data_IF_952624208015
#
_entry.id   IF_952624208015
#
_cell.length_a   1.000
_cell.length_b   1.000
_cell.length_c   1.000
_cell.angle_alpha   90.00
_cell.angle_beta   90.00
_cell.angle_gamma   90.00
#
_symmetry.space_group_name_H-M   'P 1'
#
loop_
_entity.id
_entity.type
_entity.pdbx_description
1 polymer ?
#
# COMPACT_ATOMS: atom_id res chain seq x y z
N UNK A 1 -16.08 -1.06 -13.98
CA UNK A 1 -15.18 0.00 -12.84
C UNK A 1 -13.79 -0.24 -12.52
N UNK A 2 -13.17 0.29 -13.09
CA UNK A 2 -11.77 0.67 -12.50
C UNK A 2 -11.73 1.25 -11.82
N UNK A 3 -10.83 2.10 -10.53
CA UNK A 3 -10.41 2.58 -9.50
C UNK A 3 -9.49 3.18 -9.79
N UNK A 4 -8.56 2.89 -10.67
CA UNK A 4 -7.24 3.00 -10.79
C UNK A 4 -7.01 2.96 -12.55
N UNK A 5 -6.58 4.55 -13.00
CA UNK A 5 -5.67 4.81 -14.50
C UNK A 5 -4.85 4.70 -14.88
N UNK A 6 -4.16 3.44 -15.64
CA UNK A 6 -2.83 3.95 -15.90
C UNK A 6 -2.45 4.28 -17.16
N UNK A 7 -2.41 5.87 -16.90
CA UNK A 7 -2.03 7.29 -18.19
C UNK A 7 -1.30 6.32 -19.15
N UNK A 8 0.52 5.36 -18.35
CA UNK A 8 1.22 5.29 -19.38
C UNK A 8 1.46 3.61 -18.47
N UNK A 9 2.70 2.74 -19.34
CA UNK A 9 3.24 1.69 -18.77
C UNK A 9 2.19 0.79 -18.70
N UNK A 10 2.57 -0.02 -17.39
CA UNK A 10 1.89 -1.32 -17.05
C UNK A 10 1.05 -1.16 -15.86
N UNK A 11 0.03 -2.04 -15.82
CA UNK A 11 -1.16 -1.26 -14.71
C UNK A 11 -0.28 -1.97 -13.48
N UNK A 12 -0.36 -1.71 -12.40
CA UNK A 12 0.37 -1.62 -11.30
C UNK A 12 -1.29 -1.72 -10.30
N UNK A 13 -1.36 -2.92 -9.74
CA UNK A 13 -2.33 -3.25 -8.60
C UNK A 13 -2.10 -2.31 -7.40
N UNK A 14 -3.17 -1.86 -6.61
CA UNK A 14 -3.17 -1.22 -5.52
C UNK A 14 -2.89 -1.52 -4.62
N UNK A 15 -2.00 -0.67 -3.67
CA UNK A 15 -1.14 -0.99 -2.69
C UNK A 15 0.22 -1.78 -2.86
N UNK A 16 0.42 -1.76 -4.37
CA UNK A 16 1.73 -2.17 -4.57
C UNK A 16 3.01 -0.91 -5.15
N UNK A 17 3.70 -2.05 -4.89
CA UNK A 17 5.40 -0.74 -5.29
C UNK A 17 6.72 -1.24 -5.23
N UNK A 18 7.58 -1.36 -6.68
CA UNK A 18 8.34 -2.06 -7.10
C UNK A 18 9.22 -0.75 -7.68
N UNK A 19 10.67 -1.22 -8.05
CA UNK A 19 11.77 -0.99 -8.42
C UNK A 19 12.84 -2.00 -9.06
N UNK A 20 13.59 -1.35 -10.47
CA UNK A 20 14.71 -2.24 -10.61
C UNK A 20 15.99 -1.17 -10.22
N UNK A 21 16.19 0.03 -9.06
CA UNK A 21 16.83 0.65 -9.32
C UNK A 21 18.52 0.34 -8.29
N UNK A 22 18.40 -0.36 -7.67
CA UNK A 22 19.90 -0.89 -7.18
C UNK A 22 19.94 -1.97 -6.29
N UNK A 23 20.98 -2.99 -5.67
CA UNK A 23 20.94 -3.78 -4.49
C UNK A 23 21.29 -3.02 -3.00
N UNK A 24 21.45 -1.58 -3.33
CA UNK A 24 21.21 -1.26 -1.78
C UNK A 24 19.99 -1.30 -1.46
N UNK A 25 20.01 -1.11 0.20
CA UNK A 25 18.59 -0.78 0.68
C UNK A 25 17.66 0.53 0.44
N UNK A 26 17.68 1.10 -0.74
CA UNK A 26 17.60 2.46 -1.36
C UNK A 26 16.24 2.34 -2.23
N UNK A 27 14.92 1.38 -1.66
CA UNK A 27 14.24 1.43 -2.36
C UNK A 27 13.10 3.05 -2.69
N UNK A 28 13.12 2.74 -3.95
CA UNK A 28 12.52 4.27 -5.35
C UNK A 28 10.88 4.14 -5.13
N UNK A 29 10.68 2.60 -5.48
CA UNK A 29 9.37 2.58 -5.84
C UNK A 29 8.72 2.55 -4.53
N UNK A 30 7.27 3.42 -4.81
CA UNK A 30 6.13 4.18 -4.00
C UNK A 30 4.70 3.65 -4.04
N UNK A 31 4.09 3.64 -2.81
CA UNK A 31 2.57 3.97 -3.07
C UNK A 31 2.08 4.58 -1.75
N UNK A 32 0.79 5.37 -2.01
CA UNK A 32 0.58 5.93 -0.63
C UNK A 32 -1.46 5.22 -0.86
N UNK A 33 -2.12 4.60 0.02
CA UNK A 33 -3.07 4.73 0.56
C UNK A 33 -4.03 5.69 1.25
N UNK A 34 -4.76 6.27 1.20
CA UNK A 34 -5.48 7.59 2.40
C UNK A 34 -6.95 7.22 2.37
N UNK A 35 -7.64 6.35 3.10
CA UNK A 35 -8.71 6.31 3.20
C UNK A 35 -9.49 7.70 4.53
N UNK A 36 -8.64 8.75 5.03
CA UNK A 36 -9.25 9.63 5.79
C UNK A 36 -10.83 9.74 5.28
N UNK A 37 -11.63 10.32 5.78
CA UNK A 37 -12.43 10.65 5.19
C UNK A 37 -13.76 9.73 4.60
N UNK A 38 -13.39 8.67 4.75
CA UNK A 38 -14.13 7.50 3.87
C UNK A 38 -14.84 6.67 4.98
N UNK A 39 -14.62 6.72 6.23
CA UNK A 39 -15.06 5.62 7.51
C UNK A 39 -14.46 4.33 6.96
N UNK A 40 -13.12 4.21 5.97
CA UNK A 40 -12.53 2.64 5.97
C UNK A 40 -11.51 2.96 7.07
N UNK A 41 -10.83 2.10 7.20
CA UNK A 41 -9.25 1.59 7.25
C UNK A 41 -9.07 0.32 6.68
N UNK A 42 -7.38 0.19 6.41
CA UNK A 42 -7.09 -1.35 6.66
C UNK A 42 -7.02 -2.17 7.72
N UNK A 43 -7.63 -3.06 7.58
CA UNK A 43 -7.55 -4.59 9.16
C UNK A 43 -6.57 -4.67 9.52
N UNK A 44 -5.95 -4.46 10.52
CA UNK A 44 -4.83 -4.63 11.62
C UNK A 44 -3.88 -5.51 11.31
N UNK A 45 -4.29 -6.73 10.28
CA UNK A 45 -3.71 -8.06 10.38
C UNK A 45 -3.13 -8.54 8.89
N UNK A 46 -3.63 -7.28 8.05
CA UNK A 46 -3.39 -7.60 6.63
C UNK A 46 -1.84 -7.28 6.92
N UNK A 47 -0.56 -7.41 5.75
CA UNK A 47 0.67 -7.69 5.82
C UNK A 47 1.23 -7.15 4.23
N UNK A 48 2.40 -6.81 4.09
CA UNK A 48 2.97 -6.35 2.15
C UNK A 48 3.88 -7.42 2.56
N UNK A 49 3.86 -8.08 1.30
CA UNK A 49 4.95 -9.21 1.18
C UNK A 49 6.39 -8.68 -0.17
N UNK A 50 7.03 -8.93 0.36
CA UNK A 50 8.43 -8.57 -0.67
C UNK A 50 8.25 -10.02 -1.38
N UNK A 51 8.55 -9.69 -3.06
CA UNK A 51 8.48 -10.21 -4.00
C UNK A 51 9.75 -9.96 -5.05
N UNK A 52 10.46 -10.89 -4.98
CA UNK A 52 11.72 -10.71 -6.37
C UNK A 52 13.12 -10.91 -5.25
N UNK A 53 14.29 -10.85 -5.61
CA UNK A 53 15.56 -10.99 -5.06
C UNK A 53 16.00 -10.01 -4.27
N UNK A 54 16.47 -9.74 -2.91
CA UNK A 54 16.86 -8.73 -2.09
C UNK A 54 15.76 -7.64 -2.45
N UNK A 55 14.79 -8.01 -2.00
CA UNK A 55 13.67 -6.64 -2.26
C UNK A 55 14.19 -6.22 -0.25
N UNK A 56 13.53 -4.73 -0.89
CA UNK A 56 13.45 -4.39 0.64
C UNK A 56 11.85 -3.77 0.91
N UNK A 57 10.94 -3.60 1.80
CA UNK A 57 10.00 -2.60 2.11
C UNK A 57 9.96 -2.07 3.19
N UNK A 58 9.70 -1.42 2.73
CA UNK A 58 8.94 0.06 4.64
C UNK A 58 7.61 0.23 4.16
N UNK A 59 6.86 -0.08 5.08
CA UNK A 59 5.52 0.08 5.17
C UNK A 59 5.32 0.97 6.56
N UNK A 60 4.98 2.37 5.83
CA UNK A 60 4.75 3.25 7.40
C UNK A 60 3.40 2.97 7.31
N UNK A 61 1.93 2.56 8.45
CA UNK A 61 1.02 3.14 8.79
C UNK A 61 0.09 4.24 9.76
N UNK A 62 -0.44 5.40 9.66
CA UNK A 62 -0.82 5.92 10.66
C UNK A 62 -2.44 6.05 10.02
N UNK A 63 -3.08 7.37 11.23
CA UNK A 63 -4.33 7.54 11.12
C UNK A 63 -5.30 6.03 11.40
N UNK A 64 -4.83 5.17 12.46
CA UNK A 64 -5.22 4.00 12.39
C UNK A 64 -5.86 2.87 11.74
N UNK A 65 -4.62 2.73 10.27
CA UNK A 65 -4.62 2.41 9.19
C UNK A 65 -5.65 2.99 8.31
N UNK A 66 -6.05 3.71 8.19
CA UNK A 66 -6.65 4.72 7.35
C UNK A 66 -5.54 5.50 6.31
N UNK A 67 -4.68 5.41 6.66
CA UNK A 67 -3.50 6.35 6.06
C UNK A 67 -1.93 4.90 5.97
N UNK A 68 -1.83 4.79 4.95
CA UNK A 68 -0.65 3.09 4.55
C UNK A 68 0.39 3.96 3.61
N UNK A 69 1.59 4.31 3.73
CA UNK A 69 2.51 4.93 2.74
C UNK A 69 3.64 3.83 2.43
N UNK A 70 4.33 3.20 1.40
CA UNK A 70 4.91 1.81 0.91
C UNK A 70 6.20 3.02 0.30
N UNK A 71 7.50 2.03 0.61
CA UNK A 71 8.69 2.16 0.11
C UNK A 71 8.82 0.92 -0.33
N UNK A 72 9.24 0.29 -1.57
CA UNK A 72 9.37 -1.19 -1.71
C UNK A 72 10.22 -1.20 -3.52
N UNK A 73 11.07 -1.86 -2.86
CA UNK A 73 12.13 -2.18 -4.42
C UNK A 73 13.52 -2.87 -4.04
N UNK A 74 14.54 -2.22 -4.93
CA UNK A 74 16.03 -2.29 -4.85
C UNK A 74 16.50 -3.39 -6.09
N UNK A 75 16.65 -4.33 -6.15
CA UNK A 75 17.09 -5.09 -7.51
C UNK A 75 15.93 -6.08 -7.92
N UNK A 76 14.94 -4.62 -8.56
CA UNK A 76 14.07 -5.54 -8.96
C UNK A 76 12.76 -6.12 -8.11
N UNK A 77 13.18 -5.39 -7.36
CA UNK A 77 11.96 -5.99 -5.92
C UNK A 77 10.80 -5.44 -6.39
N UNK A 78 9.59 -5.93 -5.81
CA UNK A 78 8.14 -5.48 -5.46
C UNK A 78 7.45 -5.74 -3.96
N UNK A 79 6.70 -4.79 -3.85
CA UNK A 79 5.84 -5.36 -2.62
C UNK A 79 4.33 -5.14 -3.28
N UNK A 80 4.00 -6.43 -2.55
CA UNK A 80 2.13 -6.24 -2.38
C UNK A 80 1.67 -6.35 -1.03
N UNK A 81 0.58 -6.70 -1.07
CA UNK A 81 -0.16 -6.93 0.37
C UNK A 81 -0.33 -8.41 -0.17
N UNK A 82 -0.33 -8.96 1.55
CA UNK A 82 -0.74 -10.80 0.94
C UNK A 82 -1.50 -11.35 -0.30
N UNK A 83 -0.83 -12.09 -0.68
CA UNK A 83 -1.75 -12.68 -1.99
C UNK A 83 -2.92 -13.35 -1.93
N UNK A 84 -3.07 -13.86 -0.51
CA UNK A 84 -4.03 -14.75 -0.21
C UNK A 84 -5.79 -13.68 -0.15
N UNK A 85 -4.66 -12.80 0.69
CA UNK A 85 -5.84 -11.73 1.73
C UNK A 85 -6.16 -10.68 0.70
N UNK A 86 -5.09 -9.95 -0.24
CA UNK A 86 -5.39 -9.14 -1.09
C UNK A 86 -5.92 -7.63 0.13
N UNK A 87 -6.15 -6.68 -0.69
CA UNK A 87 -6.71 -5.07 0.24
C UNK A 87 -7.86 -5.76 0.87
N UNK A 88 -7.84 -5.28 2.25
CA UNK A 88 -8.85 -6.01 3.09
C UNK A 88 -8.98 -4.79 3.96
N UNK A 89 -10.63 -3.86 4.02
CA UNK A 89 -10.76 -2.95 4.80
C UNK A 89 -11.40 -3.18 6.08
N UNK A 90 -12.31 -2.45 6.88
CA UNK A 90 -12.88 -2.67 7.51
C UNK A 90 -13.63 -1.34 7.85
N UNK A 91 -14.88 -1.14 8.21
CA UNK A 91 -15.22 -0.01 9.21
C UNK A 91 -14.61 0.59 10.70
N UNK A 92 -14.29 1.99 10.16
CA UNK A 92 -13.43 3.07 11.34
C UNK A 92 -14.32 4.12 11.70
N UNK A 93 -14.98 3.52 12.81
CA UNK A 93 -16.19 4.27 13.88
C UNK A 93 -15.66 5.31 14.48
N UNK A 94 -14.14 5.82 13.94
CA UNK A 94 -13.57 6.58 14.67
C UNK A 94 -13.74 7.90 13.87
N UNK A 95 -13.59 7.88 12.18
CA UNK A 95 -13.54 8.58 11.84
C UNK A 95 -15.11 8.89 11.36
N UNK A 96 -16.03 8.15 11.46
CA UNK A 96 -17.42 8.26 11.45
C UNK A 96 -18.35 9.16 12.49
N UNK A 97 -17.49 9.30 13.72
CA UNK A 97 -17.92 9.34 14.85
C UNK A 97 -17.28 10.81 14.96
N UNK A 98 -16.28 11.67 14.14
CA UNK A 98 -15.93 12.86 14.04
C UNK A 98 -16.71 13.25 12.70
N UNK A 99 -17.64 12.93 11.76
CA UNK A 99 -18.04 12.99 11.04
C UNK A 99 -19.44 14.16 11.22
N UNK A 100 -19.96 14.24 12.49
CA UNK A 100 -21.46 14.71 12.61
C UNK A 100 -21.28 16.39 12.65
N UNK A 101 -21.88 16.56 11.27
CA UNK A 101 -22.74 17.90 10.62
C UNK A 101 -23.55 17.86 11.41
#
# INVERSE_FOLDING_TARGET
>A
MMFADTLHGSFVPYGTAGDCYSMKDCPQGRFSVDLRGTGLRIVDDLQWEDKGHRTTSRIDRSSNNAVIEGRCGGYCGKCAPDKYKGLVFSIDQRQLNNGSW
#
